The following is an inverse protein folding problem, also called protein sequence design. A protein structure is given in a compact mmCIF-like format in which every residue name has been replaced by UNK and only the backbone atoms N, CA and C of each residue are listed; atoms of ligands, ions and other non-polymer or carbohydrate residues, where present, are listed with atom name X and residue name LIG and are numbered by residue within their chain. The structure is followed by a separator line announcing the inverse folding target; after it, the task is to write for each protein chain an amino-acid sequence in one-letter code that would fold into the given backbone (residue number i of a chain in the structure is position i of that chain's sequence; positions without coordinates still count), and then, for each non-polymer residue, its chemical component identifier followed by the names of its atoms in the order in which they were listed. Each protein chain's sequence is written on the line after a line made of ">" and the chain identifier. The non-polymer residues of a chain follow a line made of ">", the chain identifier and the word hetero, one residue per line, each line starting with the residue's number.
data_IF_496069306709
#
_entry.id   IF_496069306709
#
_cell.length_a   1.000
_cell.length_b   1.000
_cell.length_c   1.000
_cell.angle_alpha   90.00
_cell.angle_beta   90.00
_cell.angle_gamma   90.00
#
_symmetry.space_group_name_H-M   'P 1'
#
loop_
_entity.id
_entity.type
_entity.pdbx_description
1 polymer ?
#
# COMPACT_ATOMS: atom_id res chain seq x y z
N UNK A 1 18.45 -1.86 -17.02
CA UNK A 1 17.01 -1.76 -17.53
C UNK A 1 16.34 -1.20 -15.95
N UNK A 2 15.72 0.29 -15.79
CA UNK A 2 15.00 0.90 -15.04
C UNK A 2 13.31 0.89 -15.12
N UNK A 3 12.38 0.27 -14.27
CA UNK A 3 11.29 0.15 -13.92
C UNK A 3 10.52 0.87 -13.49
N UNK A 4 9.68 1.88 -13.44
CA UNK A 4 8.76 2.79 -12.64
C UNK A 4 7.31 2.09 -12.91
N UNK A 5 6.86 2.62 -11.63
CA UNK A 5 5.65 2.80 -11.83
C UNK A 5 4.85 3.72 -11.13
N UNK A 6 3.73 4.47 -12.33
CA UNK A 6 3.02 5.77 -12.19
C UNK A 6 1.62 5.25 -11.80
N UNK A 7 1.40 5.41 -10.51
CA UNK A 7 -0.36 5.44 -9.90
C UNK A 7 -1.20 6.81 -10.64
N UNK A 8 -2.01 7.02 -11.37
CA UNK A 8 -2.63 7.99 -11.77
C UNK A 8 -3.92 7.85 -11.58
N UNK A 9 -4.81 8.96 -11.59
CA UNK A 9 -5.75 9.23 -10.80
C UNK A 9 -7.00 8.31 -11.72
N UNK A 10 -6.44 7.59 -12.65
CA UNK A 10 -7.55 6.78 -13.79
C UNK A 10 -6.75 5.46 -14.13
N UNK A 11 -5.69 5.36 -13.76
CA UNK A 11 -4.60 3.66 -14.63
C UNK A 11 -3.40 4.10 -13.69
N UNK A 12 -2.81 3.36 -14.02
CA UNK A 12 -0.65 2.92 -13.81
C UNK A 12 -0.43 2.93 -15.79
N UNK A 13 0.95 4.02 -14.37
CA UNK A 13 1.86 3.86 -16.39
C UNK A 13 3.37 2.83 -15.50
N UNK A 14 3.32 1.75 -16.48
CA UNK A 14 4.36 0.60 -16.40
C UNK A 14 5.60 1.50 -17.59
N UNK A 15 6.85 2.32 -16.95
CA UNK A 15 7.56 2.81 -17.39
C UNK A 15 9.09 2.20 -17.88
N UNK A 16 9.21 1.51 -18.42
CA UNK A 16 10.58 1.06 -18.94
C UNK A 16 11.60 1.74 -19.88
N UNK A 17 12.48 1.98 -19.36
CA UNK A 17 14.26 2.85 -19.81
C UNK A 17 14.88 1.59 -20.10
N UNK A 18 15.77 1.89 -20.85
CA UNK A 18 17.12 0.89 -21.37
C UNK A 18 17.73 2.13 -22.20
N UNK A 19 19.12 1.99 -22.05
CA UNK A 19 19.85 3.05 -22.64
C UNK A 19 19.50 4.52 -22.97
N UNK A 20 18.83 5.24 -22.62
CA UNK A 20 18.50 6.78 -22.76
C UNK A 20 17.15 6.68 -23.43
N UNK A 21 16.54 5.24 -24.03
CA UNK A 21 15.14 4.83 -24.27
C UNK A 21 13.74 4.76 -23.14
N UNK A 22 12.72 5.40 -23.32
CA UNK A 22 11.83 4.91 -22.98
C UNK A 22 10.55 4.51 -23.19
N UNK A 23 9.56 3.11 -23.06
CA UNK A 23 8.87 2.73 -22.98
C UNK A 23 7.76 3.07 -22.35
N UNK A 24 6.57 3.38 -22.49
CA UNK A 24 5.27 3.58 -21.73
C UNK A 24 4.14 2.75 -22.04
N UNK A 25 3.95 1.77 -21.32
CA UNK A 25 2.41 0.79 -21.09
C UNK A 25 1.42 1.50 -20.21
N UNK A 26 0.46 1.25 -20.41
CA UNK A 26 -0.81 1.61 -19.25
C UNK A 26 -1.50 -0.05 -19.08
N UNK A 27 -1.57 0.32 -17.99
CA UNK A 27 -2.40 -0.87 -17.23
C UNK A 27 -4.14 -0.21 -16.45
N UNK A 28 -4.60 -1.09 -15.77
CA UNK A 28 -5.32 -1.27 -14.70
C UNK A 28 -6.23 0.64 -15.45
N UNK A 29 -6.78 1.07 -16.67
CA UNK A 29 -7.57 1.87 -16.97
C UNK A 29 -9.00 1.78 -16.34
N UNK A 30 -9.25 3.43 -16.14
CA UNK A 30 -10.60 3.47 -15.59
C UNK A 30 -11.08 3.14 -13.96
N UNK A 31 -9.82 2.32 -13.23
CA UNK A 31 -9.39 2.68 -11.75
C UNK A 31 -9.16 3.43 -10.93
N UNK A 32 -9.89 4.14 -9.91
CA UNK A 32 -8.95 5.00 -9.20
C UNK A 32 -7.78 4.54 -8.33
N UNK A 33 -6.90 4.75 -9.05
CA UNK A 33 -5.62 4.72 -8.01
C UNK A 33 -4.77 5.15 -6.88
N UNK A 34 -4.63 4.83 -6.05
CA UNK A 34 -4.24 5.75 -4.80
C UNK A 34 -3.05 5.72 -4.39
N UNK A 35 -2.09 4.55 -4.67
CA UNK A 35 -1.05 4.29 -4.21
C UNK A 35 -0.38 2.99 -4.99
N UNK A 36 0.81 2.66 -5.13
CA UNK A 36 1.64 1.43 -5.92
C UNK A 36 2.67 1.25 -4.84
N UNK A 37 3.00 0.36 -4.96
CA UNK A 37 4.41 -0.14 -4.46
C UNK A 37 4.73 -1.36 -5.40
N UNK A 38 6.19 -1.22 -5.08
CA UNK A 38 6.98 -2.68 -5.98
C UNK A 38 7.76 -3.25 -4.61
N UNK A 39 7.86 -4.71 -5.33
CA UNK A 39 8.03 -5.63 -4.19
C UNK A 39 10.20 -5.73 -4.55
N UNK A 40 10.54 -4.80 -3.35
CA UNK A 40 12.10 -5.43 -3.40
C UNK A 40 12.84 -6.31 -3.85
N UNK A 41 12.63 -7.76 -3.66
CA UNK A 41 13.41 -8.34 -3.80
C UNK A 41 12.62 -9.49 -4.99
N UNK A 42 11.69 -9.16 -5.50
CA UNK A 42 10.95 -9.76 -6.77
C UNK A 42 10.35 -8.14 -7.78
N UNK A 43 11.48 -7.77 -8.50
CA UNK A 43 11.13 -6.86 -9.29
C UNK A 43 9.59 -6.74 -10.23
N UNK A 44 9.19 -7.69 -10.79
CA UNK A 44 8.11 -7.96 -11.28
C UNK A 44 6.83 -7.83 -10.71
N UNK A 45 6.44 -7.99 -9.16
CA UNK A 45 5.87 -7.87 -8.25
C UNK A 45 5.62 -6.59 -7.76
N UNK A 46 4.17 -6.21 -8.65
CA UNK A 46 4.01 -4.68 -7.79
C UNK A 46 2.29 -4.88 -7.33
N UNK A 47 2.14 -4.19 -6.56
CA UNK A 47 1.17 -3.66 -6.06
C UNK A 47 0.02 -2.63 -6.34
N UNK A 48 -0.68 -2.05 -6.12
CA UNK A 48 -1.62 -1.07 -6.86
C UNK A 48 -2.81 -0.92 -5.62
N UNK A 49 -2.91 0.49 -4.19
CA UNK A 49 -4.14 0.50 -3.66
C UNK A 49 -5.31 1.42 -4.52
N UNK A 50 -6.70 1.39 -4.32
CA UNK A 50 -7.33 1.78 -5.00
C UNK A 50 -8.09 2.55 -4.41
N UNK A 51 -9.22 3.99 -5.16
CA UNK A 51 -9.98 4.29 -4.30
C UNK A 51 -11.28 3.43 -4.64
N UNK A 52 -11.70 2.88 -3.42
CA UNK A 52 -13.19 1.83 -3.57
C UNK A 52 -13.25 0.57 -4.27
N UNK A 53 -11.78 0.37 -4.76
CA UNK A 53 -11.85 -0.96 -5.80
C UNK A 53 -10.97 -1.96 -5.23
N UNK A 54 -10.00 -1.58 -3.58
CA UNK A 54 -9.36 -2.71 -3.39
C UNK A 54 -8.16 -2.32 -3.53
N UNK A 55 -7.73 -3.71 -3.14
CA UNK A 55 -5.48 -3.92 -3.37
C UNK A 55 -5.71 -4.95 -4.87
N UNK A 56 -4.71 -4.54 -5.75
CA UNK A 56 -4.07 -5.30 -6.48
C UNK A 56 -3.14 -5.73 -6.66
N UNK A 57 -2.83 -7.07 -7.28
CA UNK A 57 -1.50 -7.08 -7.84
C UNK A 57 -1.34 -7.37 -8.69
N UNK A 58 0.08 -7.45 -9.43
CA UNK A 58 0.49 -8.04 -10.41
C UNK A 58 1.90 -8.71 -10.30
N UNK A 59 2.06 -9.89 -11.23
CA UNK A 59 3.74 -10.74 -11.06
C UNK A 59 4.07 -10.38 -12.16
N UNK A 60 3.99 -9.80 -13.10
CA UNK A 60 4.24 -10.25 -14.33
C UNK A 60 4.69 -8.78 -14.81
N UNK A 61 5.32 -8.14 -14.25
CA UNK A 61 5.65 -6.37 -14.24
C UNK A 61 4.79 -5.60 -15.03
N UNK A 62 3.52 -5.81 -14.42
CA UNK A 62 2.56 -4.70 -14.57
C UNK A 62 1.71 -5.41 -15.63
N UNK A 63 1.79 -6.65 -16.17
CA UNK A 63 1.02 -6.85 -17.64
C UNK A 63 -0.28 -7.44 -17.33
N UNK A 64 -0.22 -8.18 -16.19
CA UNK A 64 -1.88 -9.00 -15.61
C UNK A 64 -1.97 -8.51 -13.96
N UNK A 65 -2.99 -8.65 -13.96
CA UNK A 65 -3.64 -7.95 -12.28
C UNK A 65 -4.74 -8.77 -12.17
N UNK A 66 -4.75 -9.11 -10.88
CA UNK A 66 -5.38 -9.80 -9.67
C UNK A 66 -6.19 -8.60 -8.78
N UNK A 67 -7.10 -8.75 -8.36
CA UNK A 67 -7.58 -8.14 -6.76
C UNK A 67 -7.11 -9.03 -5.72
N UNK A 68 -6.78 -8.39 -4.44
CA UNK A 68 -5.89 -9.40 -3.15
C UNK A 68 -6.62 -8.72 -2.39
N UNK A 69 -7.15 -8.16 -2.48
CA UNK A 69 -8.13 -6.91 -1.18
C UNK A 69 -9.43 -7.55 -0.93
N UNK A 70 -9.63 -8.56 -1.13
CA UNK A 70 -11.09 -9.48 -0.92
C UNK A 70 -11.04 -9.69 0.70
N UNK A 71 -10.33 -10.03 1.73
CA UNK A 71 -9.74 -9.79 2.68
C UNK A 71 -10.05 -8.86 3.86
N UNK A 72 -9.71 -7.83 3.29
CA UNK A 72 -9.68 -6.32 3.77
C UNK A 72 -11.30 -5.90 4.08
N UNK A 73 -11.80 -5.52 5.38
CA UNK A 73 -13.49 -4.81 5.38
C UNK A 73 -13.86 -3.46 4.71
N UNK A 74 -12.16 -3.41 3.91
CA UNK A 74 -12.44 -1.79 3.66
C UNK A 74 -11.49 -1.34 1.98
N UNK A 75 -12.39 -0.93 1.06
CA UNK A 75 -12.71 -0.80 -0.26
C UNK A 75 -11.41 0.30 -0.61
N UNK A 76 -11.33 0.80 0.29
CA UNK A 76 -10.56 2.41 -0.04
C UNK A 76 -9.16 1.44 0.36
N UNK A 77 -8.12 1.80 -0.45
CA UNK A 77 -6.85 1.21 -0.07
C UNK A 77 -6.32 2.31 -0.41
N UNK A 78 -5.50 3.15 0.23
CA UNK A 78 -4.25 4.69 0.36
C UNK A 78 -3.11 4.41 0.74
N UNK A 79 -2.57 3.11 1.77
CA UNK A 79 -1.43 3.40 1.37
C UNK A 79 -1.13 1.82 1.22
N UNK A 80 0.08 1.13 0.65
CA UNK A 80 0.30 -0.23 0.20
C UNK A 80 1.63 -0.29 0.67
N UNK A 81 2.61 -1.16 1.22
CA UNK A 81 4.31 -1.15 1.20
C UNK A 81 4.40 -2.65 1.57
N UNK A 82 5.60 -3.16 0.68
CA UNK A 82 6.09 -4.37 0.99
C UNK A 82 7.38 -4.71 1.48
N UNK A 83 7.25 -5.83 2.90
CA UNK A 83 8.66 -5.67 3.13
C UNK A 83 9.95 -6.32 2.64
N UNK A 84 11.52 -5.30 2.82
CA UNK A 84 12.28 -5.73 1.89
C UNK A 84 12.66 -7.40 3.23
N UNK A 85 12.73 -6.87 4.48
CA UNK A 85 13.21 -8.31 5.38
C UNK A 85 11.83 -9.02 5.86
N UNK A 86 10.94 -8.98 6.04
CA UNK A 86 9.89 -9.95 6.43
C UNK A 86 9.17 -10.74 5.39
N UNK A 87 9.42 -11.97 4.95
CA UNK A 87 8.62 -13.50 4.10
C UNK A 87 8.53 -13.96 4.58
N UNK A 88 7.83 -15.10 3.83
CA UNK A 88 6.91 -16.29 4.23
C UNK A 88 6.72 -16.90 3.01
N UNK A 89 7.70 -17.57 2.96
CA UNK A 89 8.27 -18.38 1.75
C UNK A 89 8.82 -17.60 0.67
N UNK A 90 7.50 -17.71 -0.47
CA UNK A 90 7.97 -16.70 -2.03
C UNK A 90 7.60 -15.47 -1.71
N UNK A 91 6.67 -14.95 -0.69
CA UNK A 91 5.76 -13.90 -0.29
C UNK A 91 6.35 -12.73 0.96
N UNK A 92 6.30 -11.79 0.21
CA UNK A 92 6.72 -10.34 0.59
C UNK A 92 5.59 -10.22 1.64
N UNK A 93 6.14 -9.99 2.87
CA UNK A 93 5.36 -9.42 4.20
C UNK A 93 4.39 -8.05 3.30
N UNK A 94 3.11 -7.82 3.41
CA UNK A 94 2.42 -6.85 2.78
C UNK A 94 1.54 -5.50 4.05
N UNK A 95 1.51 -4.36 4.32
CA UNK A 95 0.77 -3.67 4.99
C UNK A 95 0.28 -2.56 3.98
N UNK A 96 -1.14 -2.53 4.70
CA UNK A 96 -2.42 -1.91 3.80
C UNK A 96 -2.63 -0.99 5.00
N UNK A 97 -2.45 0.52 4.37
CA UNK A 97 -3.56 1.55 5.05
C UNK A 97 -4.78 1.83 4.81
N UNK A 98 -5.48 1.98 5.26
CA UNK A 98 -7.32 2.02 4.53
C UNK A 98 -7.83 3.63 4.70
N UNK A 99 -9.11 3.70 4.43
CA UNK A 99 -10.16 4.62 5.16
C UNK A 99 -11.53 3.70 5.19
N UNK A 100 -11.93 3.84 6.22
CA UNK A 100 -11.15 4.78 7.57
C UNK A 100 -10.28 3.90 8.17
N UNK A 101 -9.31 5.28 8.89
CA UNK A 101 -7.81 4.50 9.00
C UNK A 101 -7.93 3.60 10.15
N UNK A 102 -7.19 2.51 9.55
CA UNK A 102 -6.66 1.46 9.61
C UNK A 102 -5.43 0.83 9.24
N UNK A 103 -4.89 -0.14 9.84
CA UNK A 103 -3.69 -0.71 9.70
C UNK A 103 -3.79 -2.09 9.12
N UNK A 104 -3.52 -2.62 8.35
CA UNK A 104 -3.60 -4.23 7.91
C UNK A 104 -2.32 -4.80 7.52
N UNK A 105 -1.54 -5.89 8.12
CA UNK A 105 -0.82 -7.10 7.39
C UNK A 105 -1.44 -8.34 7.18
N UNK A 106 -0.68 -8.42 5.81
CA UNK A 106 -0.88 -9.84 5.07
C UNK A 106 0.79 -10.74 5.54
N UNK A 107 1.04 -11.74 5.50
CA UNK A 107 2.28 -12.55 5.44
C UNK A 107 1.61 -13.44 4.40
N UNK A 108 0.30 -14.02 3.28
CA UNK A 108 0.16 -14.72 2.27
C UNK A 108 0.13 -13.96 1.14
N UNK A 109 0.98 -12.86 0.88
CA UNK A 109 0.89 -12.21 -0.73
C UNK A 109 -0.21 -11.33 -0.86
N UNK A 110 -1.22 -11.19 0.79
CA UNK A 110 -2.67 -10.15 0.14
C UNK A 110 -3.96 -11.45 0.06
N UNK A 111 -3.33 -12.38 0.25
CA UNK A 111 -4.71 -13.38 0.50
C UNK A 111 -5.71 -13.38 1.77
N UNK A 112 -4.97 -13.35 2.50
CA UNK A 112 -5.72 -13.12 4.23
C UNK A 112 -5.29 -11.48 4.42
N UNK A 113 -5.70 -10.97 5.35
CA UNK A 113 -5.45 -9.62 5.73
C UNK A 113 -5.69 -9.70 7.56
N UNK A 114 -4.77 -9.17 8.56
CA UNK A 114 -4.82 -8.98 9.70
C UNK A 114 -4.89 -7.59 10.02
N UNK A 115 -5.95 -7.39 10.84
CA UNK A 115 -5.87 -5.62 11.24
C UNK A 115 -4.53 -5.06 12.54
N UNK A 116 -4.21 -4.22 12.91
CA UNK A 116 -3.30 -4.06 13.91
C UNK A 116 -4.09 -2.75 14.28
N UNK A 117 -4.24 -3.59 15.59
CA UNK A 117 -5.21 -1.99 16.15
C UNK A 117 -4.92 -0.90 17.20
N UNK A 118 -3.39 -1.27 17.05
CA UNK A 118 -3.05 -0.18 17.78
C UNK A 118 -2.68 1.10 17.48
N UNK A 119 -2.47 1.12 16.18
CA UNK A 119 -3.11 2.84 15.30
C UNK A 119 -4.41 3.05 16.17
N UNK A 120 -5.54 2.58 16.19
CA UNK A 120 -6.99 2.72 16.16
C UNK A 120 -7.18 2.95 17.79
N UNK A 121 -6.60 2.19 18.73
CA UNK A 121 -6.02 2.37 20.46
C UNK A 121 -5.50 3.86 20.59
N UNK A 122 -4.47 4.56 20.16
CA UNK A 122 -4.33 5.63 20.25
C UNK A 122 -5.05 6.80 21.03
N UNK A 123 -4.33 7.77 21.98
CA UNK A 123 -5.74 8.34 22.67
C UNK A 123 -6.07 9.67 21.36
N UNK A 124 -5.54 9.74 20.97
CA UNK A 124 -6.19 10.81 19.38
C UNK A 124 -6.59 10.41 18.82
N UNK A 125 -6.78 9.23 18.49
CA UNK A 125 -7.71 8.58 17.25
C UNK A 125 -9.45 9.31 16.97
N UNK A 126 -9.86 9.86 18.09
CA UNK A 126 -10.99 10.44 18.00
C UNK A 126 -11.14 11.66 17.53
N UNK A 127 -10.26 12.14 17.35
CA UNK A 127 -9.56 13.39 16.62
C UNK A 127 -9.33 13.55 15.49
N UNK A 128 -9.03 12.41 14.76
CA UNK A 128 -8.47 12.49 13.07
C UNK A 128 -9.42 12.64 12.57
N UNK A 129 -9.38 13.34 10.93
CA UNK A 129 -10.63 14.13 10.27
C UNK A 129 -9.87 14.75 9.32
N UNK A 130 -9.98 14.58 8.14
CA UNK A 130 -10.25 15.64 6.56
C UNK A 130 -10.78 16.41 6.20
N UNK A 131 -11.86 17.20 5.62
CA UNK A 131 -11.78 18.19 6.24
C UNK A 131 -13.19 18.24 6.30
N UNK A 132 -14.00 19.43 7.29
CA UNK A 132 -14.96 19.12 8.29
C UNK A 132 -16.28 18.23 7.78
N UNK A 133 -16.11 17.25 8.98
CA UNK A 133 -17.72 16.21 8.49
C UNK A 133 -18.81 16.53 7.77
N UNK A 134 -18.22 15.64 6.56
CA UNK A 134 -18.87 13.78 6.74
C UNK A 134 -18.16 12.66 6.12
N UNK A 135 -16.80 13.58 6.33
CA UNK A 135 -15.72 12.32 5.40
C UNK A 135 -14.82 12.56 5.81
N UNK A 136 -14.07 11.27 6.07
CA UNK A 136 -13.32 10.43 6.83
C UNK A 136 -11.79 10.72 6.40
N UNK A 137 -10.86 10.90 7.64
CA UNK A 137 -9.28 10.71 7.91
C UNK A 137 -8.78 9.25 7.23
N UNK A 138 -7.37 9.49 6.75
CA UNK A 138 -6.72 8.01 6.43
C UNK A 138 -5.30 7.81 6.31
N UNK A 139 -4.51 7.01 6.27
CA UNK A 139 -2.82 6.79 6.11
C UNK A 139 -2.91 7.46 4.69
N UNK A 140 -1.77 8.14 4.91
CA UNK A 140 -0.74 8.91 3.46
C UNK A 140 0.05 7.87 3.51
N UNK A 141 0.89 7.72 4.58
CA UNK A 141 2.19 7.11 3.71
C UNK A 141 2.40 5.95 4.83
N UNK A 142 2.92 4.80 4.64
CA UNK A 142 4.02 4.11 5.75
C UNK A 142 5.25 3.85 5.20
N UNK A 143 6.30 4.36 6.05
CA UNK A 143 7.62 3.99 5.76
C UNK A 143 7.71 2.81 6.85
N UNK A 144 8.58 1.98 6.51
CA UNK A 144 9.51 0.53 7.12
C UNK A 144 10.44 1.51 7.13
N UNK A 145 11.09 1.07 8.63
CA UNK A 145 12.67 1.14 8.94
C UNK A 145 13.26 0.36 7.87
N UNK A 146 14.65 0.76 7.55
CA UNK A 146 15.76 -0.25 6.58
C UNK A 146 15.72 -1.43 7.36
N UNK A 147 15.88 -1.20 8.46
CA UNK A 147 17.33 -2.13 8.52
C UNK A 147 15.93 -3.12 10.10
N UNK A 148 15.02 -2.64 10.41
CA UNK A 148 14.08 -3.01 11.83
C UNK A 148 12.65 -3.50 11.61
N UNK A 149 12.63 -4.66 11.38
CA UNK A 149 10.71 -4.95 10.84
C UNK A 149 10.27 -4.32 11.45
N UNK A 150 10.49 -4.46 13.20
CA UNK A 150 9.62 -3.94 14.10
C UNK A 150 8.92 -2.20 14.15
N UNK A 151 9.80 -1.51 13.40
CA UNK A 151 10.11 -0.29 13.35
C UNK A 151 9.40 0.07 12.12
N UNK A 152 8.17 0.93 11.92
CA UNK A 152 7.77 1.65 10.97
C UNK A 152 7.07 3.37 11.39
N UNK A 153 6.58 3.70 10.55
CA UNK A 153 6.52 5.10 10.35
C UNK A 153 5.28 5.07 9.86
N UNK A 154 4.19 5.93 9.99
CA UNK A 154 2.77 6.15 9.69
C UNK A 154 2.12 7.41 9.58
N UNK A 155 1.94 8.15 8.20
CA UNK A 155 1.21 9.63 8.38
C UNK A 155 0.13 9.64 8.25
N UNK A 156 -0.83 10.04 8.66
CA UNK A 156 -2.12 10.05 8.77
C UNK A 156 -2.85 11.96 8.24
N UNK A 157 -3.36 11.74 7.07
CA UNK A 157 -4.05 12.93 6.71
C UNK A 157 -4.46 14.29 7.90
N UNK A 158 -3.68 15.35 7.82
CA UNK A 158 -4.13 16.25 8.75
C UNK A 158 -4.11 15.68 10.34
N UNK A 159 -3.53 14.45 10.60
CA UNK A 159 -3.65 14.06 11.88
C UNK A 159 -2.02 13.97 12.49
N UNK A 160 -1.29 13.53 11.99
CA UNK A 160 0.20 13.39 12.57
C UNK A 160 1.19 12.63 11.74
N UNK A 161 2.62 12.12 12.96
CA UNK A 161 2.96 11.21 12.20
C UNK A 161 3.51 10.35 13.34
N UNK A 162 3.24 8.75 13.53
CA UNK A 162 3.49 8.21 14.29
C UNK A 162 4.34 7.16 13.81
N UNK A 163 5.09 6.58 15.33
CA UNK A 163 6.03 5.44 14.77
C UNK A 163 5.84 4.55 15.99
N UNK A 164 5.84 3.11 15.44
CA UNK A 164 5.64 2.03 16.05
C UNK A 164 7.28 1.34 16.61
N UNK A 165 7.77 0.65 17.53
CA UNK A 165 8.49 0.07 17.82
C UNK A 165 8.33 -2.15 18.00
N UNK A 166 7.44 -2.02 17.33
CA UNK A 166 6.89 -3.43 17.65
C UNK A 166 5.78 -3.88 16.15
N UNK A 167 6.09 -3.64 15.14
CA UNK A 167 5.16 -3.17 14.17
C UNK A 167 3.49 -3.66 14.27
N UNK A 168 3.49 -2.18 15.45
CA UNK A 168 2.30 -2.11 15.46
C UNK A 168 1.30 -2.99 16.23
N UNK A 169 1.82 -3.40 17.47
CA UNK A 169 1.05 -4.05 18.60
C UNK A 169 0.82 -3.49 19.67
#
# INVERSE_FOLDING_TARGET
>A
MTLLYVAMEDRLLTVRGRDGRWEVETSLDGLPLACAAADPLVPERVYCGTFERGLWRSDDAGATWRSIGDGLPHRFVLAVTVSAQERSGAEGVLWAGTEPSALFRSEDGGSTWQERPALRALPSAPTWSFPPKPWTHHVRSIALHPDDPRHLYVAIELGGVMRSLDGGL
#
